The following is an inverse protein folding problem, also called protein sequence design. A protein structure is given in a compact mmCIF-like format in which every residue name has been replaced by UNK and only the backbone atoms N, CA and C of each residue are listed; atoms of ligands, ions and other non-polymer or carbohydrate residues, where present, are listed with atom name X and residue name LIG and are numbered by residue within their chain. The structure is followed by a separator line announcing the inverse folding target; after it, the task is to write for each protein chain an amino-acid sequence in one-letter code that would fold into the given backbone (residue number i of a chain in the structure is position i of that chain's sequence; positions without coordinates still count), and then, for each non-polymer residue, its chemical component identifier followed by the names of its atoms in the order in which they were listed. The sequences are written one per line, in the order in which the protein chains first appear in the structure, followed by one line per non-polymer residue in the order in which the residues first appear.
data_IF_347951224475
#
_entry.id   IF_347951224475
#
_cell.length_a   1.000
_cell.length_b   1.000
_cell.length_c   1.000
_cell.angle_alpha   90.00
_cell.angle_beta   90.00
_cell.angle_gamma   90.00
#
_symmetry.space_group_name_H-M   'P 1'
#
loop_
_entity.id
_entity.type
_entity.pdbx_description
1 polymer ?
#
# COMPACT_ATOMS: atom_id res chain seq x y z
N UNK A 1 10.56 49.91 0.54
CA UNK A 1 9.97 49.70 2.10
C UNK A 1 8.30 49.59 1.39
N UNK A 2 8.24 48.06 1.81
CA UNK A 2 6.65 48.37 1.23
C UNK A 2 6.33 47.42 2.21
N UNK A 3 4.88 48.20 3.79
CA UNK A 3 3.99 48.08 4.64
C UNK A 3 3.76 47.14 4.24
N UNK A 4 3.43 45.77 4.82
CA UNK A 4 1.94 44.87 4.78
C UNK A 4 1.32 44.64 5.73
N UNK A 5 -0.23 45.04 5.92
CA UNK A 5 -0.87 45.13 7.31
C UNK A 5 -1.38 44.10 7.05
N UNK A 6 -1.14 43.44 8.84
CA UNK A 6 -1.40 42.11 9.17
C UNK A 6 -3.17 42.40 9.46
N UNK A 7 -4.26 41.71 8.62
CA UNK A 7 -5.54 41.57 9.21
C UNK A 7 -5.88 40.61 9.66
N UNK A 8 -6.08 40.31 10.77
CA UNK A 8 -6.28 38.77 11.69
C UNK A 8 -7.70 38.53 11.43
N UNK A 9 -8.06 37.30 11.03
CA UNK A 9 -9.05 36.72 11.01
C UNK A 9 -9.13 35.20 11.58
N UNK A 10 -9.65 35.28 12.63
CA UNK A 10 -9.31 34.00 13.03
C UNK A 10 -9.68 32.64 12.81
N UNK A 11 -8.87 32.06 12.19
CA UNK A 11 -9.20 30.80 11.82
C UNK A 11 -7.96 29.28 12.24
N UNK A 12 -8.09 28.57 13.20
CA UNK A 12 -6.67 27.66 13.22
C UNK A 12 -6.06 27.05 12.09
N UNK A 13 -5.78 26.78 11.47
CA UNK A 13 -5.12 26.68 10.11
C UNK A 13 -3.49 26.41 10.62
N UNK A 14 -2.75 25.49 11.05
CA UNK A 14 -1.88 25.90 11.18
C UNK A 14 -0.62 25.70 9.58
N UNK A 15 -0.51 27.15 9.44
CA UNK A 15 0.06 27.61 8.00
C UNK A 15 1.73 26.84 8.16
N UNK A 16 2.00 25.78 7.42
CA UNK A 16 3.13 25.46 6.86
C UNK A 16 3.74 26.55 6.10
N UNK A 17 5.04 27.55 6.34
CA UNK A 17 5.37 28.32 5.63
C UNK A 17 5.98 27.50 4.51
N UNK A 18 5.65 28.28 3.33
CA UNK A 18 5.82 27.44 1.86
C UNK A 18 7.20 29.00 1.47
N UNK A 19 8.25 28.57 1.78
CA UNK A 19 9.23 29.37 0.88
C UNK A 19 8.73 29.70 -0.48
N UNK A 20 8.76 30.91 -1.14
CA UNK A 20 8.66 31.00 -2.66
C UNK A 20 10.30 30.47 -2.92
N UNK A 21 9.90 29.44 -3.87
CA UNK A 21 10.91 29.48 -5.01
C UNK A 21 10.43 29.64 -6.46
N UNK A 22 11.18 30.60 -7.29
CA UNK A 22 10.13 30.80 -8.58
C UNK A 22 10.10 29.70 -9.98
N UNK A 23 10.38 28.29 -9.59
CA UNK A 23 10.03 27.84 -10.71
C UNK A 23 8.62 27.33 -11.27
N UNK A 24 7.96 27.53 -12.73
CA UNK A 24 6.87 27.46 -12.84
C UNK A 24 6.11 25.72 -12.49
N UNK A 25 7.15 25.06 -12.65
CA UNK A 25 6.78 23.77 -12.84
C UNK A 25 6.24 22.97 -11.75
N UNK A 26 6.92 23.61 -10.42
CA UNK A 26 6.80 23.33 -9.55
C UNK A 26 4.73 23.78 -9.01
N UNK A 27 4.95 24.66 -9.52
CA UNK A 27 3.41 25.35 -8.80
C UNK A 27 2.05 24.17 -9.60
N UNK A 28 2.05 23.45 -10.96
CA UNK A 28 1.06 22.66 -11.13
C UNK A 28 1.14 21.36 -10.22
N UNK A 29 2.19 21.20 -9.52
CA UNK A 29 1.81 20.09 -8.40
C UNK A 29 1.31 19.99 -7.58
N UNK A 30 1.40 21.44 -7.20
CA UNK A 30 0.85 22.05 -5.30
C UNK A 30 -0.63 21.95 -5.90
N UNK A 31 -1.18 22.47 -6.91
CA UNK A 31 -2.38 22.30 -7.76
C UNK A 31 -3.32 20.82 -7.63
N UNK A 32 -2.77 19.82 -8.51
CA UNK A 32 -3.13 18.84 -8.25
C UNK A 32 -3.40 17.95 -6.80
N UNK A 33 -2.68 18.02 -6.06
CA UNK A 33 -2.67 17.27 -4.56
C UNK A 33 -3.71 17.72 -4.46
N UNK A 34 -4.01 19.33 -3.90
CA UNK A 34 -5.24 20.51 -3.17
C UNK A 34 -6.66 19.80 -3.87
N UNK A 35 -6.69 19.20 -5.20
CA UNK A 35 -7.91 18.96 -5.55
C UNK A 35 -8.70 17.55 -5.68
N UNK A 36 -7.73 16.88 -5.45
CA UNK A 36 -8.27 15.22 -5.05
C UNK A 36 -8.51 14.74 -3.13
N UNK A 37 -8.31 15.78 -2.59
CA UNK A 37 -8.66 15.20 -1.44
C UNK A 37 -10.45 15.24 -1.39
N UNK A 38 -10.96 14.40 -0.29
CA UNK A 38 -12.02 14.44 -0.52
C UNK A 38 -12.74 14.72 1.10
N UNK A 39 -13.21 16.20 0.87
CA UNK A 39 -13.05 17.37 1.41
C UNK A 39 -14.22 16.99 3.15
N UNK A 40 -14.90 16.14 2.89
CA UNK A 40 -16.55 15.36 3.72
C UNK A 40 -15.55 14.41 5.06
N UNK A 41 -14.80 13.90 4.38
CA UNK A 41 -14.50 12.56 5.70
C UNK A 41 -13.28 13.36 6.52
N UNK A 42 -12.40 14.22 6.44
CA UNK A 42 -11.60 14.39 7.20
C UNK A 42 -12.27 15.83 8.44
N UNK A 43 -12.99 16.03 7.68
CA UNK A 43 -13.87 16.95 9.09
C UNK A 43 -14.97 16.90 10.23
N UNK A 44 -15.83 15.51 9.75
CA UNK A 44 -16.44 14.85 10.89
C UNK A 44 -15.69 13.70 11.92
N UNK A 45 -14.15 13.36 11.69
CA UNK A 45 -13.44 12.85 12.63
C UNK A 45 -12.89 13.88 13.36
N UNK A 46 -12.43 15.39 12.80
CA UNK A 46 -11.38 16.07 13.76
C UNK A 46 -12.38 16.70 14.39
N UNK A 47 -13.56 16.88 14.61
CA UNK A 47 -14.35 18.00 15.56
C UNK A 47 -15.11 16.95 16.63
N UNK A 48 -14.50 15.59 17.11
CA UNK A 48 -15.18 15.15 18.13
C UNK A 48 -13.81 14.75 19.09
N UNK A 49 -13.37 15.80 19.00
CA UNK A 49 -11.94 15.77 19.85
C UNK A 49 -11.51 17.35 20.58
N UNK A 50 -11.78 17.93 19.91
CA UNK A 50 -11.87 19.61 20.45
C UNK A 50 -12.24 19.61 21.98
N UNK A 51 -11.59 19.45 22.83
CA UNK A 51 -11.70 20.32 24.30
C UNK A 51 -11.50 18.95 25.47
N UNK A 52 -10.09 18.82 25.68
CA UNK A 52 -9.35 18.67 27.38
C UNK A 52 -7.90 19.07 27.17
N UNK A 53 -7.68 20.07 27.80
CA UNK A 53 -5.90 20.48 28.49
C UNK A 53 -6.38 19.54 29.68
N UNK A 54 -4.77 19.01 29.54
CA UNK A 54 -4.99 17.96 30.58
C UNK A 54 -4.96 16.49 30.46
N UNK A 55 -3.16 15.88 29.80
CA UNK A 55 -2.78 14.64 30.33
C UNK A 55 -4.12 13.25 29.94
N UNK A 56 -4.93 13.30 29.00
CA UNK A 56 -5.95 12.11 29.21
C UNK A 56 -5.15 11.12 28.76
N UNK A 57 -5.19 10.23 29.09
CA UNK A 57 -4.95 8.70 28.58
C UNK A 57 -6.32 8.75 27.57
N UNK A 58 -5.39 8.52 26.36
CA UNK A 58 -6.81 8.01 25.28
C UNK A 58 -7.07 6.53 25.40
N UNK A 59 -8.68 6.00 25.68
CA UNK A 59 -8.81 4.69 26.10
C UNK A 59 -8.64 4.01 24.65
N UNK A 60 -7.93 3.48 24.20
CA UNK A 60 -8.02 2.42 22.65
C UNK A 60 -9.28 1.71 22.70
N UNK A 61 -10.09 2.26 21.49
CA UNK A 61 -11.56 1.32 21.57
C UNK A 61 -11.76 0.79 20.04
N UNK A 62 -12.38 -0.13 19.70
CA UNK A 62 -12.94 -0.86 18.50
C UNK A 62 -12.94 -0.08 17.56
N UNK A 63 -12.15 -0.25 16.41
CA UNK A 63 -12.09 0.50 15.55
C UNK A 63 -10.97 1.77 15.27
N UNK A 64 -10.40 2.01 16.64
CA UNK A 64 -9.16 2.42 16.43
C UNK A 64 -7.71 1.97 15.82
N UNK A 65 -7.90 0.74 15.94
CA UNK A 65 -6.65 -0.23 15.12
C UNK A 65 -7.06 -1.30 14.70
N UNK A 66 -6.90 -1.26 13.49
CA UNK A 66 -7.22 -2.04 12.77
C UNK A 66 -6.56 -3.06 12.08
N UNK A 67 -6.48 -4.38 11.88
CA UNK A 67 -5.39 -5.01 11.36
C UNK A 67 -5.93 -5.19 9.98
N UNK A 68 -4.58 -5.05 9.21
CA UNK A 68 -4.05 -4.46 8.37
C UNK A 68 -3.54 -5.22 6.81
N UNK A 69 -2.31 -6.11 7.32
CA UNK A 69 -2.00 -7.36 6.84
C UNK A 69 -1.67 -8.17 7.44
N UNK A 70 -1.44 -9.78 6.78
CA UNK A 70 -1.04 -10.68 8.05
C UNK A 70 -0.60 -11.79 6.93
N UNK A 71 0.69 -11.86 7.33
CA UNK A 71 1.17 -13.08 6.21
C UNK A 71 1.73 -14.39 7.44
N UNK A 72 0.71 -15.05 7.36
CA UNK A 72 0.73 -16.00 7.81
C UNK A 72 1.38 -17.99 7.60
N UNK A 73 1.47 -17.43 6.10
CA UNK A 73 2.01 -18.87 5.16
C UNK A 73 3.44 -18.11 5.13
N UNK A 74 4.61 -17.81 5.94
CA UNK A 74 5.81 -17.69 5.03
C UNK A 74 6.64 -18.42 4.25
N UNK A 75 7.56 -17.89 3.26
CA UNK A 75 8.31 -18.88 2.29
C UNK A 75 8.79 -19.49 3.70
N UNK A 76 9.57 -21.07 3.31
CA UNK A 76 10.68 -21.79 3.68
C UNK A 76 11.48 -20.98 4.60
N UNK A 77 11.71 -21.14 5.98
CA UNK A 77 13.11 -20.12 6.75
C UNK A 77 12.43 -18.71 7.09
N UNK A 78 10.91 -18.62 6.58
CA UNK A 78 10.55 -17.13 6.91
C UNK A 78 9.57 -17.31 8.22
N UNK A 79 9.17 -15.85 8.68
CA UNK A 79 8.38 -15.84 9.39
C UNK A 79 7.25 -14.85 9.38
N UNK A 80 6.12 -15.37 10.26
CA UNK A 80 4.82 -14.59 10.42
C UNK A 80 5.25 -13.08 10.23
N UNK A 81 4.06 -12.31 10.05
CA UNK A 81 4.07 -10.90 10.44
C UNK A 81 2.54 -10.45 10.32
N UNK A 82 2.18 -9.67 11.38
CA UNK A 82 0.55 -8.92 11.60
C UNK A 82 1.25 -7.77 11.74
N UNK A 83 0.52 -6.63 10.26
CA UNK A 83 0.26 -5.53 10.56
C UNK A 83 -0.91 -5.24 10.82
N UNK A 84 -0.71 -3.45 11.59
CA UNK A 84 -1.77 -3.15 12.17
C UNK A 84 -1.73 -1.61 11.88
N UNK A 85 -2.78 -1.02 11.82
CA UNK A 85 -3.17 0.38 11.21
C UNK A 85 -4.05 0.67 12.12
N UNK A 86 -3.23 2.59 12.39
CA UNK A 86 -3.93 3.34 13.26
C UNK A 86 -5.06 4.06 12.66
N UNK A 87 -6.40 3.93 12.85
CA UNK A 87 -7.34 4.32 11.89
C UNK A 87 -8.07 5.59 12.89
N UNK A 88 -7.20 5.78 14.26
CA UNK A 88 -8.10 6.71 15.00
C UNK A 88 -7.46 7.98 14.73
N UNK A 89 -7.88 9.46 14.82
CA UNK A 89 -7.26 10.86 14.88
C UNK A 89 -5.89 11.11 15.67
N UNK A 90 -5.56 10.26 16.60
CA UNK A 90 -4.55 10.53 17.41
C UNK A 90 -3.77 9.48 17.17
N UNK A 91 -1.96 9.79 17.79
CA UNK A 91 -1.25 8.68 18.14
C UNK A 91 -2.11 7.87 19.25
N UNK A 92 -1.32 6.26 19.50
CA UNK A 92 -1.48 5.02 20.24
C UNK A 92 -0.27 4.78 20.90
N UNK A 93 -0.01 4.58 22.15
CA UNK A 93 0.90 3.63 22.80
C UNK A 93 0.50 2.30 22.08
N UNK A 94 1.70 1.88 21.75
CA UNK A 94 1.60 0.15 21.48
C UNK A 94 2.12 -0.65 22.67
N UNK A 95 2.35 -0.42 24.03
CA UNK A 95 2.43 -0.88 25.06
C UNK A 95 1.16 -1.26 25.68
N UNK A 96 -0.45 -0.40 24.59
CA UNK A 96 -1.08 -0.52 25.38
C UNK A 96 -2.30 -2.38 24.56
N UNK A 97 -1.51 -2.39 23.25
CA UNK A 97 -1.46 -3.30 22.70
C UNK A 97 -1.17 -4.74 22.76
N UNK A 98 -2.01 -6.15 22.54
CA UNK A 98 -2.23 -7.18 22.43
C UNK A 98 -2.43 -8.13 21.72
N UNK A 99 -1.71 -9.00 20.72
CA UNK A 99 -2.25 -9.68 19.58
C UNK A 99 -2.27 -10.79 20.40
N UNK A 100 -3.18 -11.89 19.56
CA UNK A 100 -3.69 -13.17 20.42
C UNK A 100 -3.78 -13.95 18.99
N UNK A 101 -4.27 -15.25 19.41
CA UNK A 101 -5.09 -16.18 18.36
C UNK A 101 -6.24 -17.10 19.05
N UNK A 102 -7.18 -17.55 18.43
CA UNK A 102 -8.24 -18.15 19.39
C UNK A 102 -7.90 -20.02 19.32
N UNK A 103 -8.03 -20.28 20.70
CA UNK A 103 -7.70 -21.92 20.94
C UNK A 103 -8.47 -23.01 20.16
N UNK A 104 -8.68 -24.16 20.10
CA UNK A 104 -9.34 -25.08 19.68
C UNK A 104 -10.82 -25.42 20.58
N UNK A 105 -10.63 -24.50 21.70
CA UNK A 105 -11.92 -24.88 22.52
C UNK A 105 -12.59 -23.32 22.14
N UNK A 106 -12.12 -22.66 21.26
CA UNK A 106 -12.58 -21.04 20.82
C UNK A 106 -12.31 -20.16 21.72
N UNK A 107 -11.71 -19.69 22.64
CA UNK A 107 -11.18 -19.08 23.69
C UNK A 107 -10.41 -18.35 22.91
N UNK A 108 -9.78 -16.69 23.71
CA UNK A 108 -8.77 -16.26 22.90
C UNK A 108 -7.40 -16.83 23.68
N UNK A 109 -6.66 -16.88 23.17
CA UNK A 109 -5.05 -17.68 23.99
C UNK A 109 -4.39 -17.27 23.07
N UNK A 110 -3.03 -17.40 23.75
CA UNK A 110 -1.46 -17.20 22.96
C UNK A 110 -1.12 -15.42 23.02
N UNK A 111 -1.95 -14.73 24.05
CA UNK A 111 -1.84 -13.28 24.39
C UNK A 111 -0.05 -13.33 24.36
N UNK A 112 0.27 -12.18 23.52
CA UNK A 112 1.37 -11.16 23.40
C UNK A 112 1.47 -10.21 22.96
N UNK A 113 2.29 -9.09 24.33
CA UNK A 113 1.98 -7.63 24.22
C UNK A 113 3.28 -7.53 22.96
N UNK A 114 2.56 -6.34 22.61
CA UNK A 114 3.01 -5.77 21.35
C UNK A 114 4.37 -5.19 21.62
N UNK A 115 4.73 -4.45 22.63
CA UNK A 115 5.62 -3.42 22.90
C UNK A 115 5.66 -4.19 24.81
N UNK A 116 6.65 -3.83 25.31
CA UNK A 116 7.22 -4.09 26.57
C UNK A 116 7.75 -2.11 27.36
N UNK A 117 7.46 -1.45 26.09
CA UNK A 117 8.23 -0.24 26.93
C UNK A 117 7.03 1.00 25.70
N UNK A 118 7.07 1.87 26.85
CA UNK A 118 6.29 2.90 25.14
C UNK A 118 6.69 2.98 24.12
N UNK A 119 5.76 3.55 23.18
CA UNK A 119 5.95 3.14 21.50
C UNK A 119 4.91 3.46 21.04
N UNK A 120 5.42 4.68 20.71
CA UNK A 120 3.82 5.85 20.03
C UNK A 120 3.80 5.50 18.61
N UNK A 121 2.89 4.81 18.20
CA UNK A 121 2.26 4.50 16.47
C UNK A 121 1.60 6.08 16.16
N UNK A 122 2.00 6.78 14.82
CA UNK A 122 0.99 7.87 14.76
C UNK A 122 -0.23 7.46 13.93
N UNK A 123 -1.16 8.67 14.11
CA UNK A 123 -2.64 8.43 13.45
C UNK A 123 -2.22 8.25 12.02
N UNK A 124 -3.08 7.41 11.14
CA UNK A 124 -2.59 7.45 9.96
C UNK A 124 -1.77 6.41 9.36
N UNK A 125 -1.18 5.85 10.20
CA UNK A 125 0.28 5.22 9.75
C UNK A 125 -0.05 3.36 10.26
N UNK A 126 1.19 2.79 9.27
CA UNK A 126 1.14 0.74 9.93
C UNK A 126 2.08 1.02 10.38
N UNK A 127 2.14 -0.64 11.13
CA UNK A 127 2.94 -1.05 12.24
C UNK A 127 3.24 -2.79 11.84
N UNK A 128 3.99 -2.86 11.82
CA UNK A 128 4.36 -4.57 11.43
C UNK A 128 5.00 -5.22 12.50
N UNK A 129 4.27 -6.23 12.92
CA UNK A 129 4.66 -7.02 14.58
C UNK A 129 5.13 -8.26 13.87
N UNK A 130 6.36 -8.81 14.50
CA UNK A 130 7.15 -10.21 13.77
C UNK A 130 7.95 -10.54 14.61
N UNK A 131 8.46 -11.98 14.21
CA UNK A 131 9.60 -12.28 15.60
C UNK A 131 10.98 -11.78 14.43
N UNK A 132 11.28 -11.74 13.36
CA UNK A 132 12.52 -11.39 12.96
C UNK A 132 12.06 -9.76 11.78
N UNK A 133 12.01 -8.80 12.12
CA UNK A 133 12.18 -7.34 11.37
C UNK A 133 12.91 -7.65 10.28
N UNK A 134 14.30 -8.20 9.98
CA UNK A 134 15.55 -8.32 8.98
C UNK A 134 14.72 -9.32 8.60
N UNK A 135 14.43 -10.98 8.50
CA UNK A 135 13.91 -11.21 7.01
C UNK A 135 12.92 -10.62 6.31
N UNK A 136 11.89 -9.73 6.71
CA UNK A 136 10.77 -8.88 6.54
C UNK A 136 11.84 -7.72 5.99
N UNK A 137 12.73 -6.84 6.23
CA UNK A 137 13.20 -6.17 5.32
C UNK A 137 13.76 -6.75 4.28
N UNK A 138 14.36 -7.77 4.41
CA UNK A 138 15.58 -8.34 3.57
C UNK A 138 14.51 -9.21 1.82
N UNK A 139 13.49 -9.40 2.06
CA UNK A 139 12.48 -10.12 1.50
C UNK A 139 11.39 -9.38 0.98
N UNK A 140 10.84 -8.57 1.26
CA UNK A 140 9.88 -7.51 0.91
C UNK A 140 10.14 -6.22 0.87
N UNK A 141 9.27 -5.30 -0.02
CA UNK A 141 9.47 -3.62 -0.10
C UNK A 141 8.87 -3.24 0.57
N UNK A 142 10.19 -2.65 1.44
CA UNK A 142 9.40 -1.98 3.30
C UNK A 142 9.51 -0.55 3.12
N UNK A 143 8.36 0.90 2.80
CA UNK A 143 8.29 1.73 3.08
C UNK A 143 8.95 2.49 4.04
N UNK A 144 8.77 2.18 5.28
CA UNK A 144 8.83 2.66 6.77
C UNK A 144 9.95 1.87 7.72
N UNK A 145 10.88 1.67 7.48
CA UNK A 145 11.42 0.52 8.36
C UNK A 145 11.77 0.78 9.86
N UNK A 146 11.15 2.16 10.78
CA UNK A 146 11.15 1.90 11.76
C UNK A 146 9.57 1.48 12.25
N UNK A 147 9.19 1.15 11.08
CA UNK A 147 7.22 0.92 11.81
C UNK A 147 7.18 -0.28 12.28
N UNK A 148 8.21 -1.16 12.97
CA UNK A 148 8.55 -2.60 13.45
C UNK A 148 8.46 -3.07 14.88
N UNK A 149 7.57 -3.87 15.28
CA UNK A 149 8.06 -4.18 17.00
C UNK A 149 8.73 -6.23 16.81
N UNK A 150 9.52 -6.14 16.60
CA UNK A 150 9.86 -7.57 17.00
C UNK A 150 9.83 -8.41 18.21
N UNK A 151 8.92 -9.08 18.39
CA UNK A 151 8.14 -9.58 19.78
C UNK A 151 9.50 -11.20 19.84
N UNK A 152 9.48 -11.87 20.73
CA UNK A 152 9.94 -13.02 20.96
C UNK A 152 9.36 -14.06 20.24
N UNK A 153 8.14 -14.41 20.83
CA UNK A 153 6.78 -15.01 20.02
C UNK A 153 5.90 -14.35 19.41
N UNK A 154 5.52 -15.18 18.33
CA UNK A 154 3.92 -14.60 17.71
C UNK A 154 3.23 -15.64 18.20
N UNK A 155 1.77 -15.59 18.55
CA UNK A 155 0.69 -16.45 18.59
C UNK A 155 0.77 -17.41 17.51
N UNK A 156 0.35 -18.28 17.95
CA UNK A 156 0.23 -19.75 16.03
C UNK A 156 -0.34 -18.99 15.35
N UNK A 157 0.15 -18.91 14.29
CA UNK A 157 -0.67 -18.59 12.91
C UNK A 157 -1.10 -19.80 12.12
N UNK A 158 -1.26 -20.70 11.82
CA UNK A 158 -1.29 -21.94 11.35
C UNK A 158 -1.78 -21.46 9.92
N UNK A 159 -0.91 -21.82 8.62
CA UNK A 159 -0.44 -21.81 7.20
C UNK A 159 -1.99 -21.98 6.41
N UNK A 160 -3.00 -23.06 6.84
CA UNK A 160 -4.04 -23.38 6.37
C UNK A 160 -5.06 -21.96 6.41
N UNK A 161 -5.56 -21.66 7.96
CA UNK A 161 -6.51 -21.12 8.31
C UNK A 161 -6.27 -21.00 9.98
N UNK A 162 -6.31 -19.54 10.17
CA UNK A 162 -6.60 -19.43 11.79
C UNK A 162 -7.20 -17.65 12.12
N UNK A 163 -7.06 -17.47 13.69
CA UNK A 163 -7.91 -15.83 13.84
C UNK A 163 -6.48 -14.87 14.47
N UNK A 164 -6.49 -13.89 13.57
CA UNK A 164 -6.22 -12.80 14.55
C UNK A 164 -6.48 -12.10 15.29
N UNK A 165 -6.23 -12.12 16.45
CA UNK A 165 -6.96 -11.45 17.59
C UNK A 165 -5.97 -10.04 17.83
N UNK A 166 -6.77 -8.97 17.72
CA UNK A 166 -6.10 -7.38 18.25
C UNK A 166 -6.73 -7.02 19.31
N UNK A 167 -5.58 -6.96 20.60
CA UNK A 167 -6.55 -6.67 22.22
C UNK A 167 -6.09 -4.90 22.44
N UNK A 168 -6.59 -3.91 23.27
CA UNK A 168 -6.41 -3.49 24.46
C UNK A 168 -7.19 -3.58 25.74
N UNK A 169 -6.56 -3.35 26.70
CA UNK A 169 -6.97 -3.73 27.91
C UNK A 169 -8.23 -4.71 28.05
N UNK A 170 -7.48 -5.71 27.27
CA UNK A 170 -8.10 -7.00 27.22
C UNK A 170 -9.89 -7.25 26.68
N UNK A 171 -9.84 -5.56 26.21
CA UNK A 171 -10.83 -5.36 25.23
C UNK A 171 -10.62 -5.66 23.76
N UNK A 172 -11.43 -6.34 23.13
CA UNK A 172 -11.28 -6.67 21.30
C UNK A 172 -11.23 -5.93 20.47
N UNK A 173 -10.67 -5.16 19.78
CA UNK A 173 -10.31 -4.39 19.13
C UNK A 173 -10.54 -4.68 17.44
N UNK A 174 -10.00 -5.67 17.18
CA UNK A 174 -10.53 -6.49 15.90
C UNK A 174 -9.96 -7.57 15.87
N UNK A 175 -10.38 -8.45 14.86
CA UNK A 175 -10.49 -9.85 14.52
C UNK A 175 -10.82 -10.32 13.18
N UNK A 176 -9.48 -11.02 12.71
CA UNK A 176 -9.33 -11.54 11.39
C UNK A 176 -9.91 -12.68 11.98
N UNK A 177 -10.49 -13.77 10.66
CA UNK A 177 -10.65 -14.89 10.67
C UNK A 177 -10.13 -15.17 9.31
N UNK A 178 -8.95 -16.05 9.27
CA UNK A 178 -8.19 -16.18 7.91
C UNK A 178 -8.45 -17.44 7.45
N UNK A 179 -8.32 -18.16 6.25
CA UNK A 179 -8.13 -19.19 5.51
C UNK A 179 -7.29 -19.04 4.35
N UNK A 180 -6.84 -20.22 3.75
CA UNK A 180 -5.62 -19.86 2.67
C UNK A 180 -6.77 -19.88 1.66
N UNK A 181 -8.20 -20.55 1.86
CA UNK A 181 -8.95 -19.97 0.31
C UNK A 181 -8.94 -18.60 -0.33
N UNK A 182 -8.86 -17.27 0.85
CA UNK A 182 -8.89 -16.07 0.99
C UNK A 182 -8.15 -15.89 -0.33
N UNK A 183 -6.72 -16.27 -0.15
CA UNK A 183 -6.04 -16.21 -1.73
C UNK A 183 -6.48 -15.97 -3.34
N UNK A 184 -5.92 -15.41 -4.11
CA UNK A 184 -6.55 -15.53 -5.54
C UNK A 184 -6.64 -17.07 -6.11
N UNK A 185 -7.82 -17.22 -6.66
CA UNK A 185 -7.65 -18.73 -7.11
C UNK A 185 -6.65 -19.42 -7.98
N UNK A 186 -5.94 -18.76 -9.25
CA UNK A 186 -4.82 -18.38 -9.80
C UNK A 186 -3.83 -18.37 -8.93
N UNK A 187 -3.44 -18.22 -7.81
CA UNK A 187 -1.79 -18.46 -7.41
C UNK A 187 -2.02 -20.13 -7.17
N UNK A 188 -0.94 -20.53 -7.47
CA UNK A 188 -0.63 -22.07 -7.56
C UNK A 188 0.24 -21.85 -5.63
N UNK A 189 1.09 -20.95 -5.32
CA UNK A 189 1.99 -21.36 -4.26
C UNK A 189 1.90 -19.78 -3.26
N UNK A 190 0.95 -20.18 -2.71
CA UNK A 190 0.70 -19.14 -1.53
C UNK A 190 2.08 -18.44 -0.75
N UNK A 191 3.17 -19.57 -0.45
CA UNK A 191 4.06 -19.37 0.49
C UNK A 191 4.81 -17.65 0.26
N UNK A 192 4.85 -17.31 1.12
CA UNK A 192 5.12 -15.63 1.18
C UNK A 192 4.19 -14.63 0.65
N UNK A 193 2.95 -14.90 0.24
CA UNK A 193 2.02 -14.04 0.18
C UNK A 193 1.20 -13.62 0.80
N UNK A 194 1.30 -12.49 1.03
CA UNK A 194 0.16 -11.83 2.63
C UNK A 194 -1.49 -11.38 2.00
N UNK A 195 -2.13 -11.35 3.36
CA UNK A 195 -3.39 -11.51 2.91
C UNK A 195 -3.21 -10.40 3.64
N UNK A 196 -3.94 -8.64 2.63
CA UNK A 196 -4.20 -7.50 2.76
C UNK A 196 -5.82 -7.23 2.74
N UNK A 197 -5.98 -5.85 3.74
CA UNK A 197 -7.09 -5.44 3.74
C UNK A 197 -7.63 -4.47 2.67
N UNK A 198 -8.78 -4.71 1.90
CA UNK A 198 -9.37 -3.41 1.10
C UNK A 198 -9.94 -2.69 1.68
N UNK A 199 -10.55 -2.35 3.00
CA UNK A 199 -11.23 -1.21 3.27
C UNK A 199 -11.26 -1.26 4.93
N UNK A 200 -10.63 -0.31 5.52
CA UNK A 200 -11.11 0.25 6.62
C UNK A 200 -12.02 0.45 7.35
N UNK A 201 -13.17 1.05 6.09
CA UNK A 201 -14.51 0.96 6.63
C UNK A 201 -15.48 0.04 6.62
N UNK A 202 -14.90 -1.13 6.31
CA UNK A 202 -15.81 -2.49 6.70
C UNK A 202 -14.98 -3.29 7.88
N UNK A 203 -15.63 -4.00 7.88
CA UNK A 203 -15.54 -5.09 9.09
C UNK A 203 -14.53 -6.07 8.88
N UNK A 204 -13.42 -6.63 9.17
CA UNK A 204 -12.32 -7.73 9.36
C UNK A 204 -13.25 -9.03 8.24
N UNK A 205 -13.98 -9.25 8.80
CA UNK A 205 -14.75 -10.75 8.67
C UNK A 205 -15.48 -10.33 7.49
N UNK A 206 -15.99 -9.54 7.45
CA UNK A 206 -16.92 -9.11 6.10
C UNK A 206 -16.01 -9.97 4.52
N UNK A 207 -17.01 -10.41 4.12
CA UNK A 207 -16.39 -11.33 2.30
C UNK A 207 -16.04 -10.64 1.60
N UNK A 208 -14.68 -10.89 1.53
CA UNK A 208 -14.23 -10.02 0.12
C UNK A 208 -13.14 -8.69 0.91
N UNK A 209 -13.30 -8.50 1.72
CA UNK A 209 -12.48 -7.58 2.55
C UNK A 209 -11.32 -7.44 2.70
N UNK A 210 -10.32 -8.64 2.52
CA UNK A 210 -9.16 -9.13 2.64
C UNK A 210 -8.80 -10.11 1.26
N UNK A 211 -7.47 -9.73 0.43
CA UNK A 211 -6.89 -10.27 -0.53
C UNK A 211 -6.09 -10.40 -0.38
N UNK A 212 -5.76 -11.53 -1.75
CA UNK A 212 -3.87 -11.51 -1.70
C UNK A 212 -3.46 -10.51 -2.05
N UNK A 213 -2.30 -9.63 -1.69
CA UNK A 213 -0.92 -8.78 -1.75
C UNK A 213 -0.39 -9.16 -3.29
N UNK A 214 -0.63 -8.15 -4.29
CA UNK A 214 -0.56 -8.15 -5.57
C UNK A 214 0.97 -8.65 -6.02
N UNK A 215 1.45 -9.26 -6.84
CA UNK A 215 2.36 -9.75 -7.13
C UNK A 215 3.11 -8.84 -7.61
N UNK A 216 2.79 -7.72 -8.46
CA UNK A 216 3.84 -6.31 -8.98
C UNK A 216 3.68 -5.81 -8.01
N UNK A 217 3.47 -5.65 -6.30
CA UNK A 217 3.36 -4.78 -5.47
C UNK A 217 4.99 -6.00 -4.55
N UNK A 218 5.23 -7.13 -5.23
CA UNK A 218 5.82 -8.36 -3.90
C UNK A 218 5.69 -9.01 -3.03
N UNK A 219 4.09 -9.06 -3.11
CA UNK A 219 3.68 -10.34 -2.38
C UNK A 219 3.37 -9.92 -1.00
N UNK A 220 3.82 -8.51 -0.48
CA UNK A 220 3.61 -8.22 0.71
C UNK A 220 3.87 -6.26 0.72
N UNK A 221 3.21 -5.61 1.69
CA UNK A 221 3.48 -4.18 1.90
C UNK A 221 3.90 -3.53 3.06
N UNK A 222 4.51 -4.60 3.73
CA UNK A 222 4.69 -4.14 5.19
C UNK A 222 5.12 -2.58 5.28
N UNK A 223 4.42 -1.98 6.22
CA UNK A 223 4.32 -0.31 6.47
C UNK A 223 3.86 0.50 5.70
N UNK A 224 3.55 -0.13 4.28
CA UNK A 224 2.88 1.05 3.30
C UNK A 224 1.46 0.78 3.27
N UNK A 225 1.00 1.02 2.37
CA UNK A 225 -0.20 1.18 1.88
C UNK A 225 -0.72 -0.36 1.45
N UNK A 226 -1.88 -1.04 1.84
CA UNK A 226 -2.42 -2.41 0.97
C UNK A 226 -2.70 -2.03 -0.46
N UNK A 227 -1.58 -3.04 -1.16
CA UNK A 227 -1.85 -2.76 -2.63
C UNK A 227 -3.19 -3.36 -3.08
N UNK A 228 -4.33 -3.83 -2.47
CA UNK A 228 -5.57 -4.28 -2.52
C UNK A 228 -6.62 -2.98 -2.25
N UNK A 229 -6.14 -2.38 -1.72
CA UNK A 229 -6.60 -0.48 -1.26
C UNK A 229 -7.85 -0.31 -2.20
N UNK A 230 -8.72 -0.31 -1.50
CA UNK A 230 -10.15 0.56 -2.29
C UNK A 230 -9.78 1.83 -2.75
N UNK A 231 -9.75 2.34 -4.17
CA UNK A 231 -9.85 3.70 -4.94
C UNK A 231 -11.16 4.01 -5.55
N UNK A 232 -11.05 5.14 -5.65
CA UNK A 232 -12.53 5.82 -5.82
C UNK A 232 -12.16 6.68 -7.65
N UNK A 233 -13.09 6.91 -8.66
CA UNK A 233 -12.66 7.39 -10.10
C UNK A 233 -12.64 6.21 -10.82
N UNK A 234 -12.52 6.21 -11.83
CA UNK A 234 -12.28 5.59 -12.94
C UNK A 234 -11.08 4.18 -12.84
N UNK A 235 -10.94 3.88 -14.37
CA UNK A 235 -9.64 2.56 -14.52
C UNK A 235 -8.45 3.61 -15.50
N UNK A 236 -7.63 3.82 -14.91
CA UNK A 236 -6.82 4.72 -15.81
C UNK A 236 -5.23 3.83 -15.85
N UNK A 237 -4.55 4.53 -17.32
CA UNK A 237 -3.46 3.92 -17.47
C UNK A 237 -2.79 5.45 -18.09
N UNK A 238 -1.55 5.60 -17.62
CA UNK A 238 -0.81 6.38 -18.48
C UNK A 238 0.52 6.38 -18.20
N UNK A 239 1.21 7.43 -19.53
CA UNK A 239 3.11 7.48 -19.48
C UNK A 239 3.15 8.70 -18.81
N UNK A 240 4.09 8.82 -17.91
CA UNK A 240 4.68 10.23 -17.01
C UNK A 240 5.25 10.83 -17.96
N UNK A 241 5.92 9.84 -19.55
CA UNK A 241 6.19 10.78 -20.00
C UNK A 241 6.25 10.16 -21.29
N UNK A 242 6.47 10.37 -22.52
CA UNK A 242 6.03 9.92 -23.79
C UNK A 242 7.58 9.56 -24.62
N UNK A 243 8.21 10.34 -24.08
CA UNK A 243 9.70 9.98 -24.42
C UNK A 243 10.45 9.31 -23.42
N UNK A 244 11.54 8.50 -23.60
CA UNK A 244 12.36 8.43 -22.80
C UNK A 244 13.82 7.85 -23.28
N UNK A 245 14.84 8.18 -23.04
CA UNK A 245 16.31 7.66 -23.47
C UNK A 245 16.94 7.15 -22.49
N UNK A 246 17.55 5.94 -22.94
CA UNK A 246 17.92 4.49 -21.93
C UNK A 246 19.76 5.01 -21.89
N UNK A 247 20.04 6.15 -21.77
CA UNK A 247 21.79 6.53 -21.42
C UNK A 247 22.76 6.99 -20.63
N UNK A 248 21.72 6.36 -19.03
CA UNK A 248 22.00 6.53 -18.02
C UNK A 248 22.71 7.89 -17.58
N UNK A 249 21.90 9.12 -18.09
CA UNK A 249 22.38 9.99 -17.36
C UNK A 249 21.32 10.68 -16.63
N UNK A 250 20.47 9.62 -16.02
CA UNK A 250 19.48 9.76 -14.66
C UNK A 250 18.44 10.68 -15.59
N UNK A 251 18.29 11.17 -16.56
CA UNK A 251 16.84 12.15 -17.00
C UNK A 251 16.38 10.74 -17.98
N UNK A 252 15.03 10.74 -17.52
CA UNK A 252 14.24 9.70 -18.98
C UNK A 252 14.94 8.41 -18.76
N UNK A 253 15.54 7.89 -18.31
CA UNK A 253 16.33 6.60 -18.51
C UNK A 253 15.81 5.43 -18.86
N UNK A 254 14.02 5.52 -18.35
CA UNK A 254 13.10 4.52 -17.87
C UNK A 254 11.82 5.41 -18.58
N UNK A 255 10.91 4.14 -19.07
CA UNK A 255 9.57 4.45 -19.71
C UNK A 255 9.13 4.73 -17.87
N UNK A 256 8.40 5.29 -17.48
CA UNK A 256 7.36 5.12 -16.43
C UNK A 256 5.57 4.98 -17.03
N UNK A 257 5.10 4.00 -16.65
CA UNK A 257 3.91 3.50 -16.85
C UNK A 257 3.20 3.54 -15.08
N UNK A 258 1.89 4.82 -14.84
CA UNK A 258 1.34 4.56 -13.70
C UNK A 258 -0.01 3.95 -13.99
N UNK A 259 -0.64 3.67 -13.26
CA UNK A 259 -1.99 2.72 -13.33
C UNK A 259 -3.13 3.23 -12.14
N UNK A 260 -3.95 3.19 -12.06
CA UNK A 260 -5.08 2.78 -11.50
C UNK A 260 -6.27 2.40 -11.76
N UNK A 261 -7.04 1.20 -11.34
CA UNK A 261 -8.09 0.17 -11.44
C UNK A 261 -8.66 -0.01 -9.64
N UNK A 262 -9.55 0.44 -10.24
CA UNK A 262 -10.72 0.50 -9.24
C UNK A 262 -11.29 -0.96 -8.93
N UNK A 263 -10.90 -2.06 -9.70
CA UNK A 263 -11.16 -3.36 -9.15
C UNK A 263 -9.91 -4.00 -8.51
N UNK A 264 -10.50 -4.50 -7.52
CA UNK A 264 -9.00 -5.36 -6.51
C UNK A 264 -9.16 -6.62 -7.31
N UNK A 265 -8.01 -7.71 -6.49
CA UNK A 265 -7.55 -8.75 -7.16
C UNK A 265 -7.55 -9.21 -8.56
N UNK A 266 -7.16 -8.23 -9.38
CA UNK A 266 -7.33 -7.92 -10.85
C UNK A 266 -6.29 -8.50 -11.22
N UNK A 267 -5.64 -9.25 -12.65
CA UNK A 267 -4.77 -9.79 -13.18
C UNK A 267 -4.29 -8.58 -13.93
N UNK A 268 -3.37 -8.64 -14.38
CA UNK A 268 -2.43 -8.20 -15.81
C UNK A 268 -1.75 -8.42 -16.33
N UNK A 269 -1.91 -8.34 -18.08
CA UNK A 269 -0.62 -8.78 -18.68
C UNK A 269 -0.18 -7.25 -19.12
N UNK A 270 1.09 -6.81 -19.44
CA UNK A 270 1.68 -5.45 -20.19
C UNK A 270 2.70 -5.95 -20.60
N UNK A 271 2.49 -5.67 -22.38
CA UNK A 271 3.13 -6.16 -23.43
C UNK A 271 3.49 -4.66 -23.85
N UNK A 272 4.86 -4.56 -24.61
CA UNK A 272 5.33 -3.81 -25.38
C UNK A 272 5.62 -4.11 -27.17
N UNK A 273 5.19 -3.18 -27.64
CA UNK A 273 5.03 -3.95 -29.03
C UNK A 273 5.90 -2.36 -30.21
N UNK A 274 6.65 -3.33 -31.19
CA UNK A 274 7.10 -1.92 -32.18
C UNK A 274 6.06 -1.23 -32.53
N UNK A 275 6.44 -0.20 -33.74
CA UNK A 275 5.76 0.12 -34.48
C UNK A 275 4.70 -0.66 -35.15
N UNK A 276 5.57 -1.58 -36.08
CA UNK A 276 5.01 -3.01 -36.81
C UNK A 276 4.57 -4.07 -36.05
N UNK A 277 3.84 -3.96 -34.88
CA UNK A 277 3.38 -5.06 -33.76
C UNK A 277 4.33 -6.23 -33.23
N UNK A 278 5.17 -5.85 -33.51
CA UNK A 278 6.26 -7.41 -33.00
C UNK A 278 6.52 -7.19 -31.63
N UNK A 279 5.97 -8.48 -31.13
CA UNK A 279 6.41 -7.81 -29.35
C UNK A 279 7.81 -7.54 -29.19
N UNK A 280 8.03 -6.88 -28.29
CA UNK A 280 9.33 -7.02 -27.86
C UNK A 280 9.73 -6.92 -25.92
N UNK A 281 8.85 -6.59 -25.20
CA UNK A 281 9.13 -7.11 -23.67
C UNK A 281 7.63 -7.33 -23.69
N UNK A 282 7.54 -7.64 -22.24
CA UNK A 282 6.39 -8.33 -21.80
C UNK A 282 6.75 -8.04 -20.04
N UNK A 283 6.33 -6.82 -19.48
CA UNK A 283 6.47 -5.91 -18.54
C UNK A 283 5.71 -7.07 -17.15
N UNK A 284 4.55 -7.15 -17.64
CA UNK A 284 3.35 -8.17 -16.43
C UNK A 284 3.07 -9.64 -17.40
N UNK A 285 3.19 -10.32 -16.79
CA UNK A 285 2.72 -11.60 -17.49
C UNK A 285 1.39 -12.41 -16.82
N UNK A 286 0.44 -12.01 -16.40
CA UNK A 286 -0.52 -12.88 -16.31
C UNK A 286 -0.50 -12.65 -14.84
N UNK A 287 -0.09 -11.66 -14.22
CA UNK A 287 0.07 -11.24 -12.81
C UNK A 287 -1.28 -10.48 -12.02
N UNK A 288 -0.87 -11.05 -11.00
CA UNK A 288 -2.00 -9.90 -9.82
C UNK A 288 -1.46 -8.65 -9.71
N UNK A 289 -2.08 -7.64 -9.84
CA UNK A 289 -1.98 -6.16 -9.46
C UNK A 289 -2.45 -5.80 -8.45
N UNK A 290 -2.15 -4.39 -8.30
CA UNK A 290 -2.69 -3.43 -7.19
C UNK A 290 -3.86 -2.87 -7.75
N UNK A 291 -4.46 -1.99 -7.24
CA UNK A 291 -5.59 -1.05 -7.32
C UNK A 291 -4.77 0.30 -7.78
N UNK A 292 -3.45 0.19 -7.47
CA UNK A 292 -2.54 1.49 -8.18
C UNK A 292 -1.10 0.84 -8.13
N UNK A 293 -0.27 1.46 -8.89
CA UNK A 293 1.18 1.36 -9.07
C UNK A 293 1.79 2.02 -10.26
N UNK A 294 3.04 1.57 -10.71
CA UNK A 294 4.32 2.03 -11.21
C UNK A 294 4.57 0.99 -12.29
N UNK A 295 4.91 0.98 -13.51
CA UNK A 295 5.55 0.03 -14.15
C UNK A 295 6.71 0.52 -14.90
N UNK A 296 7.56 -0.07 -14.90
CA UNK A 296 8.89 0.26 -15.83
C UNK A 296 9.48 -0.34 -17.05
N UNK A 297 9.85 0.29 -18.12
CA UNK A 297 10.39 -0.56 -19.12
C UNK A 297 11.79 0.57 -19.42
N UNK A 298 12.83 -0.33 -19.10
CA UNK A 298 14.54 -0.08 -19.64
C UNK A 298 14.40 0.28 -21.26
N UNK A 299 14.17 -0.01 -21.93
CA UNK A 299 14.08 0.10 -23.71
C UNK A 299 14.82 -1.75 -23.84
N UNK A 300 14.59 -2.34 -22.76
CA UNK A 300 15.54 -3.57 -23.03
C UNK A 300 14.08 -4.72 -23.74
N UNK A 301 14.70 -5.42 -24.49
CA UNK A 301 13.39 -6.94 -25.23
C UNK A 301 13.80 -8.01 -23.76
N UNK A 302 12.80 -8.83 -24.22
CA UNK A 302 12.89 -9.88 -23.70
C UNK A 302 14.07 -10.72 -23.75
N UNK A 303 14.76 -10.49 -24.63
CA UNK A 303 16.39 -11.52 -23.87
C UNK A 303 17.70 -10.20 -23.42
N UNK A 304 17.21 -9.34 -22.96
CA UNK A 304 18.40 -8.58 -22.60
C UNK A 304 19.07 -7.51 -23.29
N UNK A 305 18.49 -7.36 -24.84
CA UNK A 305 18.92 -6.47 -25.56
C UNK A 305 18.41 -5.16 -25.68
N UNK A 306 18.68 -4.12 -25.86
CA UNK A 306 18.78 -2.75 -26.26
C UNK A 306 17.44 -3.22 -27.37
N UNK A 307 16.47 -2.43 -27.48
CA UNK A 307 15.85 -1.83 -28.66
C UNK A 307 16.05 -0.87 -29.23
N UNK A 308 16.12 -0.92 -30.94
CA UNK A 308 16.13 0.27 -31.79
C UNK A 308 15.17 1.58 -31.28
N UNK A 309 15.85 2.43 -31.76
CA UNK A 309 14.86 3.91 -31.51
C UNK A 309 13.98 3.98 -32.21
N UNK A 310 13.27 4.05 -31.89
CA UNK A 310 11.71 4.46 -32.56
C UNK A 310 10.29 4.21 -31.62
N UNK A 311 9.00 3.98 -32.27
CA UNK A 311 8.13 4.41 -31.98
C UNK A 311 7.35 2.82 -31.42
N UNK A 312 6.78 2.99 -29.92
CA UNK A 312 6.32 1.60 -29.48
C UNK A 312 4.98 2.11 -28.88
N UNK A 313 4.03 0.42 -28.47
CA UNK A 313 3.04 0.37 -28.16
C UNK A 313 2.89 0.10 -26.57
N UNK A 314 2.56 0.46 -25.82
CA UNK A 314 2.47 0.05 -24.68
C UNK A 314 0.89 -0.58 -24.69
N UNK A 315 0.43 -1.59 -24.89
CA UNK A 315 -0.81 -2.16 -24.50
C UNK A 315 -0.69 -2.94 -22.86
N UNK A 316 -1.69 -2.71 -22.15
CA UNK A 316 -2.13 -2.84 -20.80
C UNK A 316 -3.64 -3.93 -20.64
N UNK A 317 -3.19 -4.89 -20.79
CA UNK A 317 -4.94 -6.00 -20.23
C UNK A 317 -5.21 -6.18 -19.04
N UNK A 318 -6.17 -5.93 -18.91
CA UNK A 318 -6.87 -6.31 -17.27
C UNK A 318 -7.42 -7.26 -17.39
N UNK A 319 -7.62 -8.31 -16.34
CA UNK A 319 -8.57 -9.23 -16.05
C UNK A 319 -9.19 -9.25 -15.21
N UNK A 320 -10.78 -9.40 -14.77
CA UNK A 320 -10.83 -9.51 -13.33
C UNK A 320 -11.30 -10.92 -12.86
N UNK A 321 -11.91 -11.18 -12.09
CA UNK A 321 -12.41 -12.93 -11.46
C UNK A 321 -13.68 -13.59 -12.52
N UNK A 322 -14.29 -12.22 -13.09
CA UNK A 322 -15.85 -12.55 -13.75
C UNK A 322 -15.20 -12.64 -15.35
N UNK A 323 -13.87 -12.56 -15.67
CA UNK A 323 -13.41 -13.22 -17.06
C UNK A 323 -13.53 -11.31 -17.90
N UNK A 324 -14.15 -10.59 -17.41
CA UNK A 324 -14.41 -9.49 -18.24
C UNK A 324 -12.96 -8.77 -18.63
N UNK A 325 -12.60 -8.46 -19.45
CA UNK A 325 -11.01 -7.59 -19.91
C UNK A 325 -11.44 -6.16 -20.12
N UNK A 326 -10.31 -5.43 -19.86
CA UNK A 326 -10.22 -3.97 -20.27
C UNK A 326 -8.86 -3.90 -21.01
N UNK A 327 -8.71 -3.00 -21.99
CA UNK A 327 -7.57 -2.89 -22.63
C UNK A 327 -7.19 -1.67 -22.63
N UNK A 328 -5.90 -0.83 -22.00
CA UNK A 328 -5.33 0.40 -22.31
C UNK A 328 -4.38 0.44 -23.47
N UNK A 329 -3.94 1.32 -24.70
CA UNK A 329 -3.19 1.56 -25.34
C UNK A 329 -2.46 2.68 -25.36
N UNK A 330 -1.08 2.91 -24.65
CA UNK A 330 -0.49 4.19 -24.72
C UNK A 330 0.97 3.80 -25.79
N UNK A 331 1.09 5.02 -26.80
CA UNK A 331 2.70 4.97 -27.45
C UNK A 331 3.53 5.79 -26.26
N UNK A 332 4.32 5.40 -26.68
CA UNK A 332 5.87 6.21 -26.48
C UNK A 332 7.27 6.02 -27.28
N UNK A 333 7.99 6.78 -27.58
CA UNK A 333 9.72 6.62 -27.86
C UNK A 333 10.73 6.48 -27.56
N UNK A 334 11.18 5.52 -28.15
CA UNK A 334 12.97 5.29 -27.36
C UNK A 334 13.48 5.78 -28.21
N UNK A 335 14.03 7.07 -27.78
CA UNK A 335 15.04 7.90 -28.22
C UNK A 335 16.49 7.07 -27.80
N UNK A 336 17.39 8.03 -28.67
CA UNK A 336 19.04 7.39 -28.36
C UNK A 336 19.52 8.85 -28.64
N UNK A 337 20.58 8.76 -27.83
CA UNK A 337 21.38 9.82 -27.70
C UNK A 337 22.46 10.96 -28.80
N UNK A 338 21.59 12.19 -28.93
CA UNK A 338 21.97 12.62 -30.10
C UNK A 338 23.97 13.01 -29.96
N UNK A 339 24.00 12.42 -30.66
CA UNK A 339 25.36 12.49 -30.86
C UNK A 339 26.08 14.08 -31.61
#
# INVERSE_FOLDING_TARGET
MLKIKLISLLLPIKIVAIIFNPDPVRNEWIKTITEHIPKTDIISKSLRNRGRPGGASFIVSQGDILISEVLFNPRPGGVDFVEIYNNSGHDIDLKELKIANISKTGKIANIKSVSTKKLIMAAGTYWVITTNQNYIKLNYTVRFPNQFTQIKTMPAYNNDKGTVILLSNNQLLDRLDYNAKIHHPLIQDEDGISLERVSFNIPSNDPGNFKSTAATAGFATPTDRNSQSLIDGNNEVHLLSKTFSPDGDNFEDVLKLTYQITQNASLATVSVYSDKGRLIRKLVKNQTIGTSGILTWDGLDDHGNMANVGIYIVLFDIFDLQGNTKRFKNTCVLAGKLN
#
